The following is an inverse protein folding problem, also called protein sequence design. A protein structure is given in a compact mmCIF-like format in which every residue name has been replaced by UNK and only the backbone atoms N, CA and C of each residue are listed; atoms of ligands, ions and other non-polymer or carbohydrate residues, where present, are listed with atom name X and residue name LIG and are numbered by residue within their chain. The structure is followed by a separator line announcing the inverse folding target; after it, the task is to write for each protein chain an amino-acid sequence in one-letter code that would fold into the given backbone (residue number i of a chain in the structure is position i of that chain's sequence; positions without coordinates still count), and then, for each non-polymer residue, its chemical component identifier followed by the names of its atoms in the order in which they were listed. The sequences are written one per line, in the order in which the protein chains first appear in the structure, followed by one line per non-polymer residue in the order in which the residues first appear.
data_IF_497037750232
#
_entry.id   IF_497037750232
#
_cell.length_a   1.000
_cell.length_b   1.000
_cell.length_c   1.000
_cell.angle_alpha   90.00
_cell.angle_beta   90.00
_cell.angle_gamma   90.00
#
_symmetry.space_group_name_H-M   'P 1'
#
loop_
_entity.id
_entity.type
_entity.pdbx_description
1 polymer ?
#
# COMPACT_ATOMS: atom_id res chain seq x y z
N UNK A 1 -2.44 15.05 3.49
CA UNK A 1 -3.57 14.18 3.07
C UNK A 1 -4.46 15.00 3.25
N UNK A 2 -4.94 15.36 4.72
CA UNK A 2 -6.63 15.98 5.25
C UNK A 2 -6.69 17.25 4.22
N UNK A 3 -6.08 18.18 3.75
CA UNK A 3 -6.06 19.11 2.97
C UNK A 3 -6.30 18.91 1.39
N UNK A 4 -5.70 17.81 0.94
CA UNK A 4 -5.99 17.15 -0.72
C UNK A 4 -7.49 16.89 -0.97
N UNK A 5 -7.86 17.24 -2.00
CA UNK A 5 -8.93 16.50 -2.71
C UNK A 5 -9.09 14.83 -3.12
N UNK A 6 -10.28 14.64 -2.88
CA UNK A 6 -10.08 12.71 -3.06
C UNK A 6 -8.89 12.18 -4.30
N UNK A 7 -8.06 11.43 -3.97
CA UNK A 7 -7.28 11.09 -4.59
C UNK A 7 -6.24 9.55 -4.53
N UNK A 8 -5.68 9.26 -5.45
CA UNK A 8 -5.29 7.66 -5.50
C UNK A 8 -4.40 7.78 -4.66
N UNK A 9 -3.88 7.04 -3.41
CA UNK A 9 -2.94 6.85 -2.61
C UNK A 9 -2.24 4.99 -2.37
N UNK A 10 -1.15 5.27 -3.67
CA UNK A 10 -0.30 3.59 -3.72
C UNK A 10 0.57 3.67 -2.48
N UNK A 11 0.56 2.36 -2.10
CA UNK A 11 1.14 1.98 -0.85
C UNK A 11 2.22 0.45 -0.79
N UNK A 12 3.25 0.10 -0.59
CA UNK A 12 3.21 -1.05 -0.11
C UNK A 12 2.51 -1.97 0.87
N UNK A 13 2.42 -3.30 0.97
CA UNK A 13 1.23 -4.00 2.10
C UNK A 13 2.36 -4.14 2.93
N UNK A 14 2.63 -3.61 4.39
CA UNK A 14 3.29 -3.97 5.14
C UNK A 14 2.70 -3.84 6.33
N UNK A 15 2.80 -4.50 7.57
CA UNK A 15 2.22 -4.10 8.95
C UNK A 15 1.40 -3.40 9.41
N UNK A 16 1.77 -2.09 9.12
CA UNK A 16 0.94 -0.74 9.30
C UNK A 16 -0.09 -0.33 8.16
N UNK A 17 0.48 -1.43 6.91
CA UNK A 17 -0.45 -0.40 5.59
C UNK A 17 -2.26 -0.77 5.99
N UNK A 18 -2.73 -1.72 6.64
CA UNK A 18 -3.97 -1.87 6.63
C UNK A 18 -4.54 -0.60 7.56
N UNK A 19 -3.88 0.01 8.73
CA UNK A 19 -4.51 0.89 9.55
C UNK A 19 -4.93 2.08 8.65
N UNK A 20 -3.70 2.47 7.62
CA UNK A 20 -2.87 3.44 6.65
C UNK A 20 -4.47 3.22 5.78
N UNK A 21 -4.55 2.31 5.39
CA UNK A 21 -5.92 2.02 4.10
C UNK A 21 -7.18 2.59 4.66
N UNK A 22 -7.49 1.96 5.99
CA UNK A 22 -8.53 2.81 6.69
C UNK A 22 -8.81 4.20 6.73
N UNK A 23 -7.81 4.99 6.97
CA UNK A 23 -7.64 6.00 7.35
C UNK A 23 -7.59 6.82 6.07
N UNK A 24 -6.97 6.59 5.23
CA UNK A 24 -6.82 7.27 3.95
C UNK A 24 -8.65 6.93 3.09
N UNK A 25 -8.78 5.77 3.47
CA UNK A 25 -9.97 5.72 2.72
C UNK A 25 -11.06 6.56 3.85
N UNK A 26 -11.15 6.46 4.88
CA UNK A 26 -12.34 7.58 5.19
C UNK A 26 -12.27 9.33 5.01
N UNK A 27 -10.79 9.26 4.81
CA UNK A 27 -10.59 10.55 4.14
C UNK A 27 -10.90 10.57 3.13
N UNK A 28 -11.47 9.33 2.18
CA UNK A 28 -12.35 10.04 0.73
C UNK A 28 -11.10 9.70 -0.17
N UNK A 29 -10.22 9.46 -0.03
CA UNK A 29 -9.25 8.77 -1.02
C UNK A 29 -9.29 7.55 -1.68
N UNK A 30 -9.27 6.97 -2.75
CA UNK A 30 -8.78 5.46 -3.28
C UNK A 30 -7.51 5.13 -2.70
N UNK A 31 -7.06 4.06 -2.04
CA UNK A 31 -6.29 3.64 -1.84
C UNK A 31 -5.94 2.07 -2.41
N UNK A 32 -4.65 2.04 -2.91
CA UNK A 32 -4.28 0.72 -3.86
C UNK A 32 -3.27 0.68 -2.94
N UNK A 33 -3.30 -1.29 -2.28
CA UNK A 33 -2.15 -1.53 -1.66
C UNK A 33 -1.31 -2.51 -2.82
N UNK A 34 -0.07 -2.33 -2.37
CA UNK A 34 0.72 -3.72 -3.81
C UNK A 34 1.50 -3.96 -2.72
N UNK A 35 1.43 -5.48 -3.05
CA UNK A 35 2.20 -6.52 -2.55
C UNK A 35 3.91 -6.32 -2.58
N UNK A 36 4.85 -6.65 -1.47
CA UNK A 36 6.29 -6.44 -1.82
C UNK A 36 6.52 -6.84 -2.84
N UNK A 37 6.37 -8.04 -3.51
CA UNK A 37 7.16 -9.05 -4.37
C UNK A 37 6.53 -8.39 -5.83
N UNK A 38 5.49 -7.36 -6.04
CA UNK A 38 5.40 -6.55 -7.35
C UNK A 38 6.45 -5.47 -7.02
N UNK A 39 6.35 -4.74 -6.30
CA UNK A 39 7.44 -3.67 -6.00
C UNK A 39 8.87 -4.09 -6.21
N UNK A 40 9.02 -4.95 -4.97
CA UNK A 40 10.83 -5.60 -5.66
C UNK A 40 11.15 -5.31 -6.76
N UNK A 41 10.47 -5.51 -7.73
CA UNK A 41 10.99 -5.67 -9.71
C UNK A 41 11.56 -4.48 -9.56
N UNK A 42 10.66 -3.08 -9.48
CA UNK A 42 10.98 -1.70 -9.46
C UNK A 42 11.96 -0.92 -9.08
N UNK A 43 12.57 -1.57 -7.37
CA UNK A 43 13.67 -0.80 -7.03
C UNK A 43 15.06 -1.08 -8.03
N UNK A 44 15.66 0.17 -8.36
CA UNK A 44 16.39 0.19 -8.86
C UNK A 44 18.07 0.04 -8.17
N UNK A 45 18.55 0.50 -6.80
CA UNK A 45 19.60 0.03 -5.97
C UNK A 45 18.97 -0.01 -4.65
N UNK A 46 20.70 -0.09 -4.35
CA UNK A 46 20.03 -0.39 -2.71
C UNK A 46 18.69 0.25 -1.78
N UNK A 47 18.31 -0.82 -1.30
CA UNK A 47 16.44 -0.03 -0.72
C UNK A 47 16.90 1.06 0.56
N UNK A 48 16.34 2.49 0.12
CA UNK A 48 15.85 3.52 0.99
C UNK A 48 14.24 3.45 0.96
N UNK A 49 14.02 4.63 1.44
CA UNK A 49 12.47 5.28 1.24
C UNK A 49 12.30 5.97 -0.03
N UNK A 50 12.91 6.64 -0.86
CA UNK A 50 13.15 7.23 -2.02
C UNK A 50 12.93 6.71 -3.04
N UNK A 51 13.95 5.37 -2.98
CA UNK A 51 13.98 3.77 -3.80
C UNK A 51 12.57 3.70 -3.87
N UNK A 52 11.71 3.11 -2.48
CA UNK A 52 11.17 2.52 -2.18
C UNK A 52 9.60 3.30 -2.66
N UNK A 53 9.61 4.43 -2.46
CA UNK A 53 8.52 5.40 -3.25
C UNK A 53 8.19 5.34 -4.22
N UNK A 54 9.78 5.38 -5.32
CA UNK A 54 9.43 5.77 -6.79
C UNK A 54 9.27 4.06 -6.96
N UNK A 55 9.71 2.78 -6.77
CA UNK A 55 9.09 1.61 -7.08
C UNK A 55 7.65 1.73 -7.05
N UNK A 56 7.39 1.88 -5.70
CA UNK A 56 5.49 1.92 -5.73
C UNK A 56 5.07 2.76 -6.86
N UNK A 57 5.33 3.98 -6.84
CA UNK A 57 4.62 4.86 -7.76
C UNK A 57 4.65 4.30 -9.57
N UNK A 58 5.73 3.71 -9.59
CA UNK A 58 6.36 2.98 -10.71
C UNK A 58 5.31 1.73 -10.86
N UNK A 59 5.40 1.09 -10.37
CA UNK A 59 4.34 -0.48 -9.99
C UNK A 59 2.38 -0.29 -10.36
N UNK A 60 2.12 1.19 -10.10
CA UNK A 60 0.85 1.80 -9.60
C UNK A 60 0.51 2.36 -10.83
N UNK A 61 1.34 2.31 -12.23
CA UNK A 61 1.08 2.85 -12.82
C UNK A 61 1.20 1.70 -14.28
N UNK A 62 1.64 0.33 -13.53
CA UNK A 62 1.42 -0.56 -14.39
C UNK A 62 -0.01 -1.22 -15.05
N UNK A 63 -0.27 -0.66 -16.01
CA UNK A 63 -1.94 -1.45 -16.23
C UNK A 63 -2.51 -3.22 -16.01
N UNK A 64 -1.54 -3.66 -16.11
CA UNK A 64 -1.75 -5.17 -15.27
C UNK A 64 -1.46 -5.52 -13.67
N UNK A 65 -1.30 -4.29 -13.61
CA UNK A 65 -0.94 -4.42 -11.40
C UNK A 65 -1.95 -4.93 -10.95
N UNK A 66 -1.59 -5.75 -9.61
CA UNK A 66 -2.66 -6.46 -8.81
C UNK A 66 -2.52 -5.88 -7.93
N UNK A 67 -3.25 -5.59 -6.99
CA UNK A 67 -3.87 -5.01 -6.11
C UNK A 67 -4.01 -5.72 -4.74
N UNK A 68 -3.76 -5.81 -3.41
CA UNK A 68 -4.02 -7.06 -2.19
C UNK A 68 -5.20 -6.32 -1.56
N UNK A 69 -6.18 -7.02 -1.16
CA UNK A 69 -7.17 -6.62 -0.33
C UNK A 69 -6.83 -6.13 0.53
N UNK A 70 -7.31 -5.02 1.63
CA UNK A 70 -7.00 -4.85 2.94
C UNK A 70 -8.09 -6.31 3.93
N UNK A 71 -7.37 -6.05 5.06
CA UNK A 71 -7.39 -6.72 6.49
C UNK A 71 -8.79 -5.91 6.81
N UNK A 72 -9.79 -5.97 7.55
CA UNK A 72 -10.49 -5.84 8.76
C UNK A 72 -9.99 -5.81 9.89
N UNK A 73 -10.11 -4.85 11.10
CA UNK A 73 -9.67 -5.04 12.35
C UNK A 73 -9.39 -6.49 12.87
N UNK A 74 -10.71 -7.40 12.35
CA UNK A 74 -10.91 -8.74 12.68
C UNK A 74 -10.10 -9.44 12.28
N UNK A 75 -9.91 -9.85 10.95
CA UNK A 75 -8.88 -10.06 10.24
C UNK A 75 -7.42 -9.84 10.42
N UNK A 76 -7.17 -8.83 11.07
CA UNK A 76 -5.57 -8.38 11.44
C UNK A 76 -5.27 -8.84 12.81
N UNK A 77 -6.56 -9.37 13.99
CA UNK A 77 -6.34 -9.69 14.91
C UNK A 77 -6.62 -11.03 14.96
N UNK A 78 -6.97 -11.97 14.24
CA UNK A 78 -6.82 -12.89 14.13
C UNK A 78 -5.59 -13.58 13.28
N UNK A 79 -4.88 -13.01 12.21
CA UNK A 79 -3.70 -12.87 11.56
C UNK A 79 -2.65 -13.02 12.58
N UNK A 80 -3.07 -12.00 13.59
CA UNK A 80 -2.01 -11.98 15.00
C UNK A 80 -1.58 -13.15 16.02
N UNK A 81 -2.49 -14.06 16.09
CA UNK A 81 -2.91 -15.06 16.28
C UNK A 81 -2.19 -16.38 16.39
N UNK A 82 -2.48 -16.59 14.87
CA UNK A 82 -1.68 -17.53 14.07
C UNK A 82 -0.19 -17.19 13.62
N UNK A 83 0.95 -16.51 14.60
CA UNK A 83 2.05 -16.86 13.99
C UNK A 83 3.45 -17.84 13.83
#
# INVERSE_FOLDING_TARGET
MANLPPCIVAMEACGGANHWYRVFTEMGHTVRLIAPQFVKPFVKSNKNDAADAEAICEAAQRPSMRFVSPKSIEQQDIQSIHR
#
